data_IF_664171293140
#
_entry.id   IF_664171293140
#
_cell.length_a   1.000
_cell.length_b   1.000
_cell.length_c   1.000
_cell.angle_alpha   90.00
_cell.angle_beta   90.00
_cell.angle_gamma   90.00
#
_symmetry.space_group_name_H-M   'P 1'
#
loop_
_entity.id
_entity.type
_entity.pdbx_description
1 polymer ?
#
# COMPACT_ATOMS: atom_id res chain seq x y z
N UNK A 1 7.36 5.65 -1.23
CA UNK A 1 7.96 4.27 -1.38
C UNK A 1 7.53 3.86 -2.89
N UNK A 2 7.76 3.14 -3.52
CA UNK A 2 8.07 2.75 -4.83
C UNK A 2 6.72 2.68 -5.52
N UNK A 3 6.33 2.56 -6.71
CA UNK A 3 5.45 1.71 -7.33
C UNK A 3 5.28 0.39 -7.16
N UNK A 4 6.57 -0.19 -7.50
CA UNK A 4 7.03 -1.71 -7.66
C UNK A 4 7.28 -2.42 -6.30
N UNK A 5 6.84 -1.48 -5.14
CA UNK A 5 7.46 -2.11 -3.97
C UNK A 5 5.97 -3.46 -3.84
N UNK A 6 6.11 -4.41 -3.01
CA UNK A 6 5.28 -5.65 -3.02
C UNK A 6 4.57 -5.01 -1.60
N UNK A 7 2.76 -5.54 -2.01
CA UNK A 7 1.74 -5.19 -1.20
C UNK A 7 2.01 -5.63 0.33
N UNK A 8 2.86 -6.95 0.14
CA UNK A 8 3.08 -6.95 1.71
C UNK A 8 4.18 -6.29 2.43
N UNK A 9 5.01 -5.68 2.01
CA UNK A 9 6.48 -4.96 2.33
C UNK A 9 5.88 -3.40 2.93
N UNK A 10 4.72 -3.51 2.23
CA UNK A 10 4.18 -1.72 2.46
C UNK A 10 3.44 -2.02 3.85
N UNK A 11 2.20 -3.36 3.78
CA UNK A 11 1.33 -3.67 5.11
C UNK A 11 2.61 -3.81 6.33
N UNK A 12 3.57 -3.98 5.95
CA UNK A 12 4.60 -4.43 7.20
C UNK A 12 4.95 -3.23 7.72
N UNK A 13 5.15 -2.40 6.41
CA UNK A 13 5.88 -0.80 6.24
C UNK A 13 5.17 0.45 7.59
N UNK A 14 3.86 -0.75 7.30
CA UNK A 14 2.71 0.27 8.14
C UNK A 14 2.83 -0.27 9.47
N UNK A 15 2.50 -1.16 9.96
CA UNK A 15 2.57 -2.03 11.21
C UNK A 15 4.15 -1.76 12.15
N UNK A 16 5.33 -1.17 11.36
CA UNK A 16 6.07 -0.91 12.46
C UNK A 16 6.44 0.71 12.61
N UNK A 17 5.55 1.25 11.57
CA UNK A 17 5.81 3.08 11.60
C UNK A 17 4.61 3.16 12.43
N UNK A 18 3.57 2.91 12.53
CA UNK A 18 2.54 3.61 13.04
C UNK A 18 1.93 4.45 11.90
N UNK A 19 2.77 4.47 10.59
CA UNK A 19 2.15 5.35 9.69
C UNK A 19 1.34 4.80 8.92
N UNK A 20 -0.34 5.35 8.51
CA UNK A 20 -1.20 4.16 8.03
C UNK A 20 -1.30 4.78 6.45
N UNK A 21 -0.60 5.57 5.98
CA UNK A 21 -0.62 6.27 4.23
C UNK A 21 0.84 6.01 3.93
N UNK A 22 0.95 5.86 2.62
CA UNK A 22 2.56 6.25 2.01
C UNK A 22 2.13 7.25 1.19
N UNK A 23 2.94 7.96 0.40
CA UNK A 23 2.95 8.90 -0.73
C UNK A 23 3.85 7.44 -1.54
N UNK A 24 3.44 7.16 -2.70
CA UNK A 24 4.16 6.45 -3.83
C UNK A 24 4.39 7.90 -4.71
N UNK A 25 6.29 7.58 -4.63
CA UNK A 25 6.36 8.61 -5.77
C UNK A 25 7.29 7.56 -6.74
N UNK A 26 7.17 8.17 -7.82
CA UNK A 26 8.44 7.23 -9.27
C UNK A 26 9.34 8.92 -9.70
N UNK A 27 9.97 8.64 -9.95
CA UNK A 27 11.17 9.66 -10.55
C UNK A 27 11.07 10.94 -9.94
N UNK A 28 10.80 10.58 -8.37
CA UNK A 28 11.05 11.96 -7.63
C UNK A 28 9.68 12.61 -7.48
N UNK A 29 8.41 12.44 -8.57
CA UNK A 29 7.30 12.46 -8.72
C UNK A 29 6.11 11.50 -7.60
N UNK A 30 5.17 12.52 -6.88
CA UNK A 30 4.36 12.01 -5.97
C UNK A 30 3.40 11.54 -7.44
N UNK A 31 2.90 10.36 -7.57
CA UNK A 31 2.30 9.70 -8.31
C UNK A 31 0.83 8.95 -7.64
N UNK A 32 0.97 8.88 -6.40
CA UNK A 32 -0.54 8.94 -5.81
C UNK A 32 -0.18 8.54 -4.20
N UNK A 33 -1.33 8.17 -3.27
CA UNK A 33 -1.36 7.61 -2.33
C UNK A 33 -1.87 6.18 -2.06
N UNK A 34 -1.03 5.47 -1.06
CA UNK A 34 -1.85 4.14 -0.48
C UNK A 34 -2.12 4.40 0.99
N UNK A 35 -3.03 3.49 1.33
CA UNK A 35 -3.28 3.76 2.62
C UNK A 35 -3.56 2.28 3.51
N UNK A 36 -3.72 1.85 4.48
CA UNK A 36 -3.94 0.63 4.78
C UNK A 36 -5.29 0.21 4.43
N UNK A 37 -6.38 1.12 4.45
CA UNK A 37 -7.71 0.57 3.54
C UNK A 37 -7.79 0.15 2.40
N UNK A 38 -6.75 0.88 1.28
CA UNK A 38 -7.07 0.09 0.24
C UNK A 38 -6.19 -1.12 0.13
N UNK A 39 -4.99 -1.29 0.60
CA UNK A 39 -4.91 -2.76 0.86
C UNK A 39 -5.99 -3.48 1.64
N UNK A 40 -6.88 -3.51 2.28
CA UNK A 40 -7.56 -4.22 2.98
C UNK A 40 -9.17 -4.03 1.80
N UNK A 41 -9.23 -3.57 1.27
CA UNK A 41 -9.88 -3.50 0.02
C UNK A 41 -9.21 -4.45 -1.09
N UNK A 42 -8.18 -4.44 -1.31
CA UNK A 42 -7.44 -5.08 -2.40
C UNK A 42 -7.67 -6.51 -1.66
N UNK A 43 -7.01 -7.12 -0.52
CA UNK A 43 -7.52 -8.55 -0.20
C UNK A 43 -8.80 -8.79 -0.31
N UNK A 44 -10.12 -7.96 0.63
CA UNK A 44 -11.33 -8.13 0.58
C UNK A 44 -11.80 -8.87 -0.96
N UNK A 45 -11.25 -8.25 -1.96
CA UNK A 45 -11.60 -8.41 -3.55
C UNK A 45 -10.74 -9.57 -4.13
N UNK A 46 -9.92 -9.66 -3.47
CA UNK A 46 -9.40 -11.33 -3.68
C UNK A 46 -9.75 -12.42 -3.02
N UNK A 47 -10.61 -12.06 -1.89
CA UNK A 47 -11.02 -13.16 -0.81
C UNK A 47 -12.59 -13.81 -1.80
N UNK A 48 -13.12 -12.40 -2.19
CA UNK A 48 -14.73 -12.55 -2.79
C UNK A 48 -14.79 -12.95 -4.71
N UNK A 49 -13.53 -13.11 -4.70
CA UNK A 49 -13.61 -13.63 -6.01
C UNK A 49 -13.04 -15.36 -6.86
N UNK A 50 -13.26 -16.19 -5.61
CA UNK A 50 -13.24 -17.85 -5.06
C UNK A 50 -14.40 -18.26 -4.82
#
# INVERSE_FOLDING_TARGET
ISPDMEMENVAMLMAKTDVRRFAVVENGELIGIISNSDILKAVYSEVIKD
#
